data_IF_578778818500
#
_entry.id   IF_578778818500
#
_cell.length_a   1.000
_cell.length_b   1.000
_cell.length_c   1.000
_cell.angle_alpha   90.00
_cell.angle_beta   90.00
_cell.angle_gamma   90.00
#
_symmetry.space_group_name_H-M   'P 1'
#
loop_
_entity.id
_entity.type
_entity.pdbx_description
1 polymer ?
#
# COMPACT_ATOMS: atom_id res chain seq x y z
N UNK A 1 9.86 3.92 -68.01
CA UNK A 1 10.79 5.04 -68.36
C UNK A 1 12.43 4.53 -67.35
N UNK A 2 13.20 4.38 -68.42
CA UNK A 2 14.28 4.37 -67.62
C UNK A 2 14.95 3.40 -66.93
N UNK A 3 15.82 2.14 -66.54
CA UNK A 3 16.93 2.61 -67.89
C UNK A 3 17.63 0.68 -67.83
N UNK A 4 17.64 0.53 -69.35
CA UNK A 4 18.50 -0.54 -69.46
C UNK A 4 19.16 -0.06 -70.31
N UNK A 5 20.71 -0.17 -69.48
CA UNK A 5 21.97 0.28 -70.10
C UNK A 5 23.16 0.23 -69.30
N UNK A 6 23.80 -0.54 -68.67
CA UNK A 6 24.89 -0.91 -68.11
C UNK A 6 25.42 -2.39 -68.50
N UNK A 7 25.30 -3.41 -69.05
CA UNK A 7 25.52 -4.89 -69.06
C UNK A 7 26.64 -4.83 -70.57
N UNK A 8 27.23 -3.91 -70.89
CA UNK A 8 27.58 -4.65 -71.70
C UNK A 8 29.59 -3.61 -71.76
N UNK A 9 29.87 -3.74 -70.69
CA UNK A 9 31.39 -2.73 -70.56
C UNK A 9 32.14 -4.12 -69.70
N UNK A 10 31.82 -4.90 -68.79
CA UNK A 10 32.57 -6.03 -68.30
C UNK A 10 33.22 -7.40 -69.07
N UNK A 11 33.20 -7.22 -70.51
CA UNK A 11 34.03 -8.43 -71.57
C UNK A 11 35.36 -7.40 -72.19
N UNK A 12 35.70 -6.25 -71.70
CA UNK A 12 36.87 -5.73 -72.53
C UNK A 12 37.66 -5.98 -71.79
N UNK A 13 37.71 -5.34 -70.43
CA UNK A 13 38.54 -5.22 -69.34
C UNK A 13 39.34 -6.63 -68.80
N UNK A 14 39.19 -7.68 -69.05
CA UNK A 14 39.47 -8.26 -68.47
C UNK A 14 40.80 -9.89 -69.22
N UNK A 15 41.02 -9.13 -70.49
CA UNK A 15 41.97 -9.56 -71.02
C UNK A 15 43.20 -8.88 -71.78
N UNK A 16 43.24 -7.49 -70.58
CA UNK A 16 44.67 -6.19 -70.88
C UNK A 16 45.60 -6.97 -69.39
N UNK A 17 44.93 -7.08 -68.07
CA UNK A 17 45.34 -6.90 -67.24
C UNK A 17 46.24 -8.47 -66.89
N UNK A 18 45.39 -9.47 -68.13
CA UNK A 18 46.42 -10.57 -67.61
C UNK A 18 47.87 -11.03 -68.37
N UNK A 19 48.17 -9.67 -69.23
CA UNK A 19 49.36 -9.50 -69.89
C UNK A 19 50.08 -8.81 -69.24
N UNK A 20 50.14 -7.86 -68.38
CA UNK A 20 51.11 -7.04 -67.85
C UNK A 20 51.58 -7.77 -66.46
N UNK A 21 50.96 -9.03 -65.70
CA UNK A 21 50.82 -9.33 -64.36
C UNK A 21 52.12 -10.28 -64.73
N UNK A 22 52.54 -10.95 -65.92
CA UNK A 22 53.39 -11.97 -66.56
C UNK A 22 55.01 -11.40 -66.57
N UNK A 23 54.99 -10.16 -66.97
CA UNK A 23 56.19 -9.26 -67.51
C UNK A 23 56.93 -8.65 -65.74
N UNK A 24 55.84 -8.34 -64.63
CA UNK A 24 56.47 -7.91 -63.29
C UNK A 24 57.29 -8.83 -63.01
N UNK A 25 56.81 -10.16 -62.90
CA UNK A 25 57.31 -11.25 -62.05
C UNK A 25 59.18 -11.64 -62.46
N UNK A 26 59.32 -10.95 -63.34
CA UNK A 26 61.04 -11.50 -63.93
C UNK A 26 61.86 -10.82 -63.63
N UNK A 27 61.81 -9.89 -62.85
CA UNK A 27 62.78 -8.74 -62.89
C UNK A 27 63.01 -8.46 -61.08
N UNK A 28 62.55 -9.28 -60.76
CA UNK A 28 63.58 -9.49 -58.81
C UNK A 28 64.24 -10.52 -58.19
N UNK A 29 64.95 -11.04 -59.72
CA UNK A 29 65.49 -12.29 -58.73
C UNK A 29 67.30 -11.54 -59.27
N UNK A 30 67.05 -10.30 -58.21
CA UNK A 30 68.55 -10.49 -57.51
C UNK A 30 68.64 -9.07 -56.21
N UNK A 31 67.89 -10.32 -54.95
CA UNK A 31 68.43 -9.78 -53.56
C UNK A 31 67.85 -11.10 -53.14
N UNK A 32 68.77 -12.19 -53.20
CA UNK A 32 68.45 -13.27 -51.96
C UNK A 32 69.30 -12.23 -50.59
N UNK A 33 67.79 -11.83 -49.97
CA UNK A 33 68.67 -11.25 -48.40
C UNK A 33 68.70 -12.43 -47.99
N UNK A 34 69.70 -12.51 -47.17
CA UNK A 34 70.49 -13.94 -46.72
C UNK A 34 69.38 -14.64 -46.01
N UNK A 35 68.97 -15.67 -45.69
CA UNK A 35 68.18 -16.63 -45.28
C UNK A 35 67.53 -16.38 -43.94
N UNK A 36 68.70 -15.51 -42.99
CA UNK A 36 68.29 -15.24 -41.91
C UNK A 36 67.40 -13.81 -42.03
N UNK A 37 67.60 -12.90 -43.14
CA UNK A 37 66.77 -11.86 -43.24
C UNK A 37 65.19 -11.78 -43.24
N UNK A 38 65.07 -12.87 -44.52
CA UNK A 38 63.33 -13.88 -44.52
C UNK A 38 63.52 -14.31 -43.76
N UNK A 39 64.10 -15.09 -42.94
CA UNK A 39 63.25 -15.67 -41.29
C UNK A 39 63.09 -14.46 -40.87
N UNK A 40 63.73 -13.44 -40.12
CA UNK A 40 63.92 -12.24 -39.62
C UNK A 40 62.33 -11.46 -39.80
N UNK A 41 62.11 -11.30 -41.19
CA UNK A 41 60.75 -10.94 -41.81
C UNK A 41 59.66 -11.20 -41.37
N UNK A 42 59.55 -12.45 -41.60
CA UNK A 42 58.50 -13.61 -41.29
C UNK A 42 58.66 -13.27 -39.60
N UNK A 43 59.26 -13.59 -38.87
CA UNK A 43 59.40 -13.50 -37.56
C UNK A 43 58.86 -12.18 -36.92
N UNK A 44 59.01 -11.25 -37.76
CA UNK A 44 58.25 -9.58 -37.63
C UNK A 44 57.08 -9.59 -38.16
N UNK A 45 56.44 -10.21 -39.13
CA UNK A 45 55.47 -10.43 -39.65
C UNK A 45 54.26 -11.13 -38.88
N UNK A 46 54.64 -11.84 -38.11
CA UNK A 46 53.93 -12.84 -36.93
C UNK A 46 54.15 -12.16 -36.19
N UNK A 47 54.86 -11.52 -35.45
CA UNK A 47 54.53 -10.79 -34.27
C UNK A 47 53.63 -9.67 -34.04
N UNK A 48 53.90 -8.79 -35.53
CA UNK A 48 52.89 -7.68 -35.70
C UNK A 48 51.66 -8.87 -36.19
N UNK A 49 51.44 -9.75 -36.65
CA UNK A 49 49.94 -10.46 -36.98
C UNK A 49 49.61 -10.66 -35.05
N UNK A 50 49.77 -11.37 -34.47
CA UNK A 50 50.16 -11.26 -33.13
C UNK A 50 49.73 -10.40 -32.65
N UNK A 51 50.46 -9.15 -32.23
CA UNK A 51 49.72 -8.13 -31.99
C UNK A 51 48.42 -7.01 -32.59
N UNK A 52 48.07 -7.29 -33.56
CA UNK A 52 47.16 -6.61 -34.23
C UNK A 52 46.09 -7.65 -33.70
N UNK A 53 45.97 -9.13 -34.07
CA UNK A 53 44.79 -9.78 -33.21
C UNK A 53 44.71 -9.54 -32.24
N UNK A 54 45.64 -9.19 -30.85
CA UNK A 54 45.50 -8.79 -29.02
C UNK A 54 45.07 -7.63 -29.27
N UNK A 55 44.76 -6.85 -30.36
CA UNK A 55 44.58 -5.63 -30.55
C UNK A 55 42.92 -5.54 -30.85
N UNK A 56 42.73 -6.13 -31.52
CA UNK A 56 41.06 -6.76 -32.20
C UNK A 56 40.34 -7.40 -31.00
N UNK A 57 41.17 -8.73 -30.09
CA UNK A 57 40.56 -8.92 -29.11
C UNK A 57 40.12 -7.96 -28.13
N UNK A 58 40.89 -7.46 -27.96
CA UNK A 58 40.85 -6.28 -26.84
C UNK A 58 40.00 -5.19 -27.37
N UNK A 59 39.67 -4.67 -28.40
CA UNK A 59 38.66 -3.88 -28.87
C UNK A 59 37.63 -4.64 -28.66
N UNK A 60 37.30 -6.01 -29.52
CA UNK A 60 35.74 -6.47 -29.04
C UNK A 60 35.48 -6.98 -28.20
N UNK A 61 36.59 -7.51 -27.05
CA UNK A 61 36.46 -7.23 -25.68
C UNK A 61 35.66 -5.67 -25.24
N UNK A 62 36.20 -4.57 -25.79
CA UNK A 62 35.72 -3.23 -25.48
C UNK A 62 34.32 -3.22 -25.44
N UNK A 63 33.47 -3.71 -27.25
CA UNK A 63 33.06 -3.31 -27.73
C UNK A 63 31.12 -4.76 -27.03
N UNK A 64 32.01 -5.61 -26.56
CA UNK A 64 31.10 -6.76 -25.99
C UNK A 64 30.77 -5.79 -23.94
N UNK A 65 31.49 -5.48 -23.52
CA UNK A 65 31.43 -4.80 -22.55
C UNK A 65 30.46 -3.42 -23.02
N UNK A 66 30.55 -2.48 -23.75
CA UNK A 66 29.90 -1.62 -24.41
C UNK A 66 28.48 -1.90 -24.58
N UNK A 67 28.20 -2.56 -25.21
CA UNK A 67 26.84 -3.42 -25.47
C UNK A 67 26.03 -3.59 -24.46
N UNK A 68 26.94 -4.48 -23.34
CA UNK A 68 26.15 -4.80 -22.11
C UNK A 68 25.89 -3.75 -21.19
N UNK A 69 26.98 -2.87 -21.41
CA UNK A 69 26.37 -1.47 -20.53
C UNK A 69 24.89 -0.64 -20.87
N UNK A 70 25.01 -0.74 -22.31
CA UNK A 70 23.63 -0.18 -23.41
C UNK A 70 23.00 -1.02 -23.23
N UNK A 71 22.72 -2.43 -22.56
CA UNK A 71 21.77 -3.15 -22.77
C UNK A 71 21.01 -2.93 -21.30
N UNK A 72 21.97 -2.99 -20.50
CA UNK A 72 21.57 -2.37 -18.92
C UNK A 72 20.99 -1.26 -18.76
N UNK A 73 21.21 -0.27 -19.37
CA UNK A 73 20.79 1.03 -19.46
C UNK A 73 19.41 1.05 -20.39
N UNK A 74 19.02 0.87 -21.26
CA UNK A 74 17.91 -0.06 -21.96
C UNK A 74 17.28 -0.78 -20.81
N UNK A 75 17.19 -1.82 -20.22
CA UNK A 75 16.80 -2.02 -18.96
C UNK A 75 16.61 -1.27 -18.32
N UNK A 76 17.47 -0.58 -17.72
CA UNK A 76 16.68 0.26 -16.47
C UNK A 76 15.84 1.51 -17.59
N UNK A 77 16.07 2.20 -18.24
CA UNK A 77 15.02 2.70 -19.01
C UNK A 77 13.69 1.74 -19.21
N UNK A 78 13.19 0.78 -19.57
CA UNK A 78 12.36 0.32 -19.24
C UNK A 78 11.79 -0.02 -18.28
N UNK A 79 12.35 -0.62 -17.06
CA UNK A 79 11.78 -0.37 -16.14
C UNK A 79 11.32 0.98 -15.55
N UNK A 80 12.04 1.95 -15.48
CA UNK A 80 11.37 3.19 -15.28
C UNK A 80 9.96 3.54 -16.07
N UNK A 81 10.19 3.58 -17.60
CA UNK A 81 9.13 3.61 -18.28
C UNK A 81 7.64 2.63 -17.72
N UNK A 82 7.63 0.90 -17.34
CA UNK A 82 7.06 0.71 -16.81
C UNK A 82 6.78 0.87 -15.27
N UNK A 83 7.70 1.42 -14.76
CA UNK A 83 6.98 2.38 -13.29
C UNK A 83 6.21 3.39 -13.94
N UNK A 84 6.43 4.25 -14.58
CA UNK A 84 5.55 5.46 -15.07
C UNK A 84 4.45 5.39 -15.00
N UNK A 85 4.27 3.77 -15.84
CA UNK A 85 2.80 3.33 -16.41
C UNK A 85 1.98 2.88 -15.22
N UNK A 86 2.02 2.31 -14.25
CA UNK A 86 1.45 2.20 -13.06
C UNK A 86 1.28 3.52 -12.46
N UNK A 87 2.28 4.10 -12.05
CA UNK A 87 2.21 5.42 -11.61
C UNK A 87 1.11 5.92 -11.81
N UNK A 88 0.84 6.81 -13.43
CA UNK A 88 -0.04 7.38 -13.99
C UNK A 88 -1.66 6.45 -13.82
N UNK A 89 -1.71 5.05 -13.87
CA UNK A 89 -2.65 4.00 -13.35
C UNK A 89 -3.56 4.01 -11.86
N UNK A 90 -2.28 4.32 -11.33
CA UNK A 90 -2.72 4.56 -9.80
C UNK A 90 -3.55 5.47 -9.60
N UNK A 91 -3.21 7.03 -10.05
CA UNK A 91 -3.42 8.09 -10.23
C UNK A 91 -4.88 8.05 -11.21
N UNK A 92 -5.25 7.66 -11.66
CA UNK A 92 -6.38 7.19 -12.56
C UNK A 92 -7.57 6.48 -11.62
N UNK A 93 -6.92 5.45 -11.00
CA UNK A 93 -8.05 4.75 -10.05
C UNK A 93 -8.33 5.77 -9.13
N UNK A 94 -7.26 6.59 -8.82
CA UNK A 94 -7.01 7.51 -7.43
C UNK A 94 -8.45 8.89 -8.10
N UNK A 95 -8.59 9.21 -9.19
CA UNK A 95 -9.40 9.80 -9.69
C UNK A 95 -10.56 9.51 -9.69
N UNK A 96 -10.84 8.44 -10.33
CA UNK A 96 -11.97 7.60 -10.53
C UNK A 96 -12.38 7.67 -8.83
N UNK A 97 -11.93 7.02 -7.93
CA UNK A 97 -11.99 7.10 -6.75
C UNK A 97 -12.50 8.01 -6.04
N UNK A 98 -12.11 9.37 -5.91
CA UNK A 98 -12.29 10.51 -5.70
C UNK A 98 -13.49 11.56 -6.24
N UNK A 99 -13.76 11.22 -7.80
CA UNK A 99 -15.13 11.44 -8.58
C UNK A 99 -16.27 10.62 -7.96
N UNK A 100 -16.23 9.29 -7.77
CA UNK A 100 -17.34 8.96 -6.66
C UNK A 100 -17.51 9.13 -5.87
N UNK A 101 -16.54 9.46 -4.41
CA UNK A 101 -17.11 10.55 -3.34
C UNK A 101 -17.62 11.44 -3.76
N UNK A 102 -16.95 12.38 -4.68
CA UNK A 102 -18.10 13.74 -5.40
C UNK A 102 -19.19 13.07 -5.44
N UNK A 103 -19.58 12.48 -6.44
CA UNK A 103 -20.75 12.45 -6.58
C UNK A 103 -21.82 11.69 -5.71
N UNK A 104 -21.42 10.61 -4.99
CA UNK A 104 -21.86 10.55 -3.45
C UNK A 104 -22.31 11.85 -2.83
N UNK A 105 -21.91 12.64 -2.35
CA UNK A 105 -21.79 13.63 -1.78
C UNK A 105 -22.48 14.75 -2.58
N UNK A 106 -22.45 15.22 -3.69
CA UNK A 106 -23.54 15.81 -4.52
C UNK A 106 -25.34 15.12 -4.33
N UNK A 107 -25.45 13.88 -4.42
CA UNK A 107 -26.10 13.05 -4.59
C UNK A 107 -27.13 13.58 -2.92
N UNK A 108 -26.23 13.12 -1.84
CA UNK A 108 -26.18 13.77 -0.48
C UNK A 108 -26.65 15.25 -0.51
N UNK A 109 -26.03 15.95 -0.94
CA UNK A 109 -26.81 17.40 -0.88
C UNK A 109 -27.98 17.66 -1.66
N UNK A 110 -28.25 17.11 -2.94
CA UNK A 110 -29.56 17.27 -3.50
C UNK A 110 -30.56 16.69 -3.00
N UNK A 111 -30.37 15.48 -1.74
CA UNK A 111 -31.45 14.75 -0.91
C UNK A 111 -31.74 15.71 0.23
N UNK A 112 -30.76 16.47 1.05
CA UNK A 112 -31.01 17.15 2.14
C UNK A 112 -31.98 18.42 1.38
N UNK A 113 -31.41 19.01 0.17
CA UNK A 113 -32.15 20.29 -0.45
C UNK A 113 -33.50 19.97 -0.67
N UNK A 114 -33.74 18.61 -1.61
CA UNK A 114 -35.41 17.93 -1.48
C UNK A 114 -35.81 17.77 -0.37
N UNK A 115 -35.35 17.17 0.81
CA UNK A 115 -35.97 16.78 2.24
C UNK A 115 -36.20 18.29 2.60
N UNK A 116 -35.23 19.32 2.98
CA UNK A 116 -35.69 20.70 3.03
C UNK A 116 -36.92 21.48 2.26
N UNK A 117 -36.75 21.50 1.02
CA UNK A 117 -37.90 21.98 0.39
C UNK A 117 -39.59 21.04 0.82
N UNK A 118 -39.15 19.54 0.74
CA UNK A 118 -40.63 18.86 0.83
C UNK A 118 -40.72 19.61 2.53
N UNK A 119 -40.08 19.70 3.83
CA UNK A 119 -40.71 20.15 5.09
C UNK A 119 -41.24 21.87 4.84
N UNK A 120 -40.71 22.67 3.83
CA UNK A 120 -41.02 23.63 3.91
C UNK A 120 -42.75 23.56 3.31
N UNK A 121 -42.60 22.75 2.23
CA UNK A 121 -43.89 22.27 1.74
C UNK A 121 -45.16 22.17 2.88
N UNK A 122 -44.88 20.88 3.64
CA UNK A 122 -45.28 20.75 4.75
C UNK A 122 -46.06 21.68 5.52
N UNK A 123 -45.07 22.75 6.14
CA UNK A 123 -45.00 23.69 6.69
C UNK A 123 -46.43 24.96 6.09
N UNK A 124 -46.15 25.17 5.01
CA UNK A 124 -46.89 25.98 4.65
C UNK A 124 -48.00 25.33 4.16
N UNK A 125 -48.49 23.95 4.21
CA UNK A 125 -49.60 22.69 4.08
C UNK A 125 -50.32 23.36 5.33
N UNK A 126 -49.89 22.91 6.04
CA UNK A 126 -50.37 22.61 7.43
C UNK A 126 -50.78 24.12 8.47
N UNK A 127 -49.68 25.28 8.08
CA UNK A 127 -50.34 27.25 8.25
C UNK A 127 -51.49 26.93 7.34
N UNK A 128 -51.85 26.62 6.18
CA UNK A 128 -53.08 26.49 5.50
C UNK A 128 -54.12 26.35 5.65
N UNK A 129 -54.05 24.39 6.53
CA UNK A 129 -55.14 24.02 7.27
C UNK A 129 -55.24 24.69 8.42
N UNK A 130 -54.74 24.69 9.22
CA UNK A 130 -54.47 25.72 10.56
C UNK A 130 -55.81 27.20 9.93
N UNK A 131 -55.20 27.82 9.10
CA UNK A 131 -56.09 29.08 8.61
C UNK A 131 -57.58 28.49 8.32
N UNK A 132 -57.41 27.76 7.76
CA UNK A 132 -59.47 27.10 7.57
C UNK A 132 -59.39 26.46 8.31
N UNK A 133 -59.00 25.93 9.97
CA UNK A 133 -59.73 25.47 11.06
C UNK A 133 -60.40 26.60 11.36
N UNK A 134 -59.44 27.49 11.81
CA UNK A 134 -59.30 29.01 11.91
C UNK A 134 -60.61 30.04 11.56
N UNK A 135 -60.93 29.45 10.44
CA UNK A 135 -61.78 30.51 9.57
C UNK A 135 -63.26 29.98 10.09
N UNK A 136 -63.13 28.22 9.47
CA UNK A 136 -63.92 27.31 9.75
C UNK A 136 -64.69 27.79 11.13
N UNK A 137 -63.57 27.61 12.61
CA UNK A 137 -64.18 28.15 14.11
C UNK A 137 -64.86 29.32 13.99
N UNK A 138 -64.24 30.36 13.58
CA UNK A 138 -65.22 31.79 13.59
C UNK A 138 -65.78 31.34 13.00
N UNK A 139 -66.41 31.37 11.58
CA UNK A 139 -67.57 31.14 11.20
C UNK A 139 -68.45 30.12 12.17
N UNK A 140 -68.13 29.17 12.64
CA UNK A 140 -69.24 28.38 13.89
C UNK A 140 -69.40 29.15 14.99
N UNK A 141 -68.64 30.00 15.60
CA UNK A 141 -68.56 30.80 16.70
C UNK A 141 -69.59 32.31 16.01
N UNK A 142 -69.89 33.20 14.78
CA UNK A 142 -70.53 33.59 14.85
C UNK A 142 -72.22 33.34 14.58
N UNK A 143 -72.04 32.09 13.46
CA UNK A 143 -73.49 31.25 13.52
C UNK A 143 -74.15 31.12 14.98
N UNK A 144 -73.41 30.40 15.66
CA UNK A 144 -73.83 30.42 17.09
C UNK A 144 -74.43 31.67 17.69
N UNK A 145 -73.46 32.66 17.85
CA UNK A 145 -73.85 34.21 18.04
C UNK A 145 -75.48 34.79 17.09
N UNK A 146 -75.32 34.26 16.21
CA UNK A 146 -76.57 34.90 15.14
C UNK A 146 -77.71 33.84 15.68
N UNK A 147 -77.68 32.76 15.91
CA UNK A 147 -78.84 31.96 16.38
C UNK A 147 -79.24 32.42 17.73
N UNK A 148 -78.49 32.65 18.82
CA UNK A 148 -78.27 33.26 20.02
C UNK A 148 -79.06 34.51 19.71
N UNK A 149 -78.83 35.59 19.08
CA UNK A 149 -79.77 36.90 18.68
C UNK A 149 -80.78 36.51 18.11
N UNK A 150 -81.14 36.06 16.94
CA UNK A 150 -82.69 35.58 16.63
C UNK A 150 -83.15 35.08 17.77
N UNK A 151 -82.86 34.26 18.42
CA UNK A 151 -83.75 33.15 19.38
C UNK A 151 -84.09 34.78 20.42
N UNK A 152 -83.21 35.52 20.86
CA UNK A 152 -83.16 36.61 21.79
C UNK A 152 -84.64 37.50 21.07
N UNK A 153 -84.62 37.70 20.02
CA UNK A 153 -85.67 38.55 19.02
C UNK A 153 -86.76 38.30 18.80
N UNK A 154 -86.74 36.58 18.81
CA UNK A 154 -87.90 35.77 18.63
C UNK A 154 -89.01 35.97 20.14
N UNK A 155 -87.76 35.87 21.27
CA UNK A 155 -88.10 36.10 22.34
C UNK A 155 -89.12 36.95 22.63
N UNK A 156 -88.09 38.38 22.50
CA UNK A 156 -88.72 39.53 22.75
C UNK A 156 -90.21 39.77 22.13
N UNK A 157 -90.32 39.62 20.53
CA UNK A 157 -91.64 39.38 19.74
C UNK A 157 -92.62 38.70 20.26
N UNK A 158 -92.19 37.76 20.44
CA UNK A 158 -93.30 36.49 21.53
C UNK A 158 -93.84 37.46 22.61
N UNK A 159 -93.20 37.98 23.66
CA UNK A 159 -93.65 38.88 24.80
C UNK A 159 -93.84 39.92 24.59
N UNK A 160 -93.90 40.36 23.14
CA UNK A 160 -94.50 41.60 22.89
C UNK A 160 -96.14 40.74 23.00
N UNK A 161 -96.26 40.17 21.34
CA UNK A 161 -97.45 39.30 21.09
C UNK A 161 -98.36 39.22 22.39
N UNK A 162 -98.02 38.63 23.21
CA UNK A 162 -98.17 37.90 24.63
C UNK A 162 -98.75 39.07 25.70
N UNK A 163 -97.93 40.24 25.93
CA UNK A 163 -98.80 41.54 26.52
C UNK A 163 -99.42 42.06 25.80
N UNK A 164 -99.75 42.11 24.17
CA UNK A 164 -100.91 42.39 23.16
C UNK A 164 -102.34 41.87 23.32
N UNK A 165 -101.71 40.60 23.68
CA UNK A 165 -102.92 39.77 23.70
C UNK A 165 -103.60 39.53 25.29
N UNK A 166 -102.76 40.15 25.82
CA UNK A 166 -103.40 40.14 27.76
C UNK A 166 -103.97 41.47 27.39
N UNK A 167 -103.85 42.81 26.57
CA UNK A 167 -104.55 43.45 26.79
C UNK A 167 -105.56 43.41 25.95
N UNK A 168 -106.17 42.77 24.85
CA UNK A 168 -106.75 42.83 24.12
C UNK A 168 -108.22 41.66 24.91
N UNK A 169 -107.70 40.61 26.12
CA UNK A 169 -108.39 39.25 27.05
C UNK A 169 -108.57 40.52 28.33
N UNK A 170 -107.92 41.40 28.52
CA UNK A 170 -108.85 42.59 30.04
C UNK A 170 -109.66 43.17 28.93
N UNK A 171 -109.87 43.37 27.87
CA UNK A 171 -110.78 44.25 27.19
C UNK A 171 -111.72 43.19 26.94
N UNK A 172 -111.40 42.22 26.80
CA UNK A 172 -112.82 41.04 26.62
C UNK A 172 -113.60 40.70 27.51
N UNK A 173 -112.75 40.42 28.95
CA UNK A 173 -113.23 40.04 30.54
C UNK A 173 -113.98 41.29 31.01
N UNK A 174 -113.99 42.35 30.55
CA UNK A 174 -114.35 43.71 30.72
C UNK A 174 -115.81 43.35 30.37
N UNK A 175 -115.71 43.10 28.49
CA UNK A 175 -117.35 42.77 27.95
C UNK A 175 -118.01 41.38 28.28
N UNK A 176 -117.30 40.45 28.82
CA UNK A 176 -118.05 39.20 29.53
C UNK A 176 -118.43 39.28 30.65
N UNK A 177 -118.06 40.04 31.88
CA UNK A 177 -118.65 40.36 33.03
C UNK A 177 -119.96 41.33 32.66
N UNK A 178 -120.54 42.17 31.86
CA UNK A 178 -121.80 42.55 31.37
C UNK A 178 -122.06 41.76 30.73
N UNK A 179 -122.40 40.45 30.25
CA UNK A 179 -123.20 39.52 29.79
C UNK A 179 -123.04 38.61 30.63
N UNK A 180 -122.66 38.06 31.39
CA UNK A 180 -122.80 36.80 32.39
C UNK A 180 -123.42 37.02 33.77
N UNK A 181 -124.02 38.21 34.20
CA UNK A 181 -124.73 39.26 34.89
C UNK A 181 -126.45 38.45 35.09
N UNK A 182 -126.62 38.74 33.25
CA UNK A 182 -127.65 38.34 32.95
C UNK A 182 -127.96 36.99 32.54
N UNK A 183 -127.01 35.76 32.54
CA UNK A 183 -127.53 34.41 32.49
C UNK A 183 -127.65 33.61 33.65
N UNK A 184 -127.32 34.45 34.95
CA UNK A 184 -127.14 33.10 35.62
C UNK A 184 -128.80 33.06 37.02
N UNK A 185 -130.00 33.81 36.27
CA UNK A 185 -130.91 33.65 36.81
C UNK A 185 -131.53 32.23 36.89
N UNK A 186 -131.07 31.29 35.15
CA UNK A 186 -132.44 30.77 34.97
C UNK A 186 -132.29 29.82 34.63
N UNK A 187 -131.21 28.50 34.65
CA UNK A 187 -130.71 27.00 34.25
C UNK A 187 -130.53 26.37 35.48
N UNK A 188 -130.60 26.89 36.47
CA UNK A 188 -129.56 26.14 37.51
C UNK A 188 -130.28 24.37 38.76
N UNK A 189 -131.67 23.91 37.74
CA UNK A 189 -132.39 22.90 38.61
C UNK A 189 -132.99 21.96 37.83
N UNK A 190 -132.73 21.92 36.65
CA UNK A 190 -132.71 21.17 35.61
C UNK A 190 -131.68 20.48 34.61
N UNK A 191 -130.36 20.97 34.55
CA UNK A 191 -129.30 20.43 34.36
C UNK A 191 -128.76 19.75 35.42
N UNK A 192 -128.87 19.17 36.98
CA UNK A 192 -128.03 17.81 38.00
C UNK A 192 -128.25 17.02 37.08
N UNK A 193 -129.48 16.39 36.62
CA UNK A 193 -129.50 14.71 36.08
C UNK A 193 -128.89 14.83 35.27
N UNK A 194 -128.94 15.40 34.08
CA UNK A 194 -128.51 15.26 32.63
C UNK A 194 -126.85 15.23 32.55
N UNK A 195 -126.27 16.57 33.50
CA UNK A 195 -124.96 16.26 33.86
C UNK A 195 -124.42 15.11 34.28
N UNK A 196 -124.76 14.89 35.02
CA UNK A 196 -123.91 13.37 35.75
C UNK A 196 -123.94 12.00 35.17
N UNK A 197 -124.97 12.03 34.27
CA UNK A 197 -125.09 11.07 33.03
C UNK A 197 -123.86 11.22 31.84
N UNK A 198 -123.99 12.71 31.59
CA UNK A 198 -122.95 12.80 30.83
C UNK A 198 -121.46 13.10 30.99
N UNK A 199 -121.05 13.59 32.65
CA UNK A 199 -120.37 13.44 33.08
C UNK A 199 -119.52 12.43 33.30
N UNK A 200 -120.34 11.13 33.71
CA UNK A 200 -119.92 9.57 34.06
C UNK A 200 -119.35 9.31 32.64
N UNK A 201 -120.30 9.37 31.37
CA UNK A 201 -119.86 9.06 30.32
C UNK A 201 -118.28 9.59 29.71
N UNK A 202 -118.70 11.04 29.47
CA UNK A 202 -117.45 11.48 29.35
C UNK A 202 -116.21 11.41 30.21
N UNK A 203 -115.85 10.76 31.46
CA UNK A 203 -114.91 10.48 32.20
C UNK A 203 -114.78 8.92 32.09
N UNK A 204 -115.58 8.02 31.56
CA UNK A 204 -115.13 6.72 31.17
C UNK A 204 -114.56 6.72 29.93
N UNK A 205 -114.99 7.64 29.39
CA UNK A 205 -114.16 7.98 27.69
C UNK A 205 -112.72 8.35 28.01
N UNK A 206 -112.58 9.42 29.13
CA UNK A 206 -111.53 10.19 28.81
C UNK A 206 -110.48 8.89 29.60
N UNK A 207 -111.16 8.08 30.80
CA UNK A 207 -110.17 6.99 30.89
C UNK A 207 -110.02 6.14 30.04
N UNK A 208 -110.77 5.95 29.01
CA UNK A 208 -110.48 5.03 28.10
C UNK A 208 -109.44 5.60 26.71
N UNK A 209 -109.52 7.10 27.01
CA UNK A 209 -108.53 7.20 25.79
C UNK A 209 -106.81 7.77 26.86
N UNK A 210 -107.33 7.91 28.39
CA UNK A 210 -105.82 8.14 28.81
C UNK A 210 -105.26 6.39 28.62
N UNK A 211 -105.97 5.60 29.04
CA UNK A 211 -105.65 4.06 29.11
C UNK A 211 -104.70 3.83 28.04
N UNK A 212 -105.14 4.03 26.72
CA UNK A 212 -104.83 4.12 24.92
C UNK A 212 -103.53 4.51 25.17
N UNK A 213 -103.60 6.51 25.80
CA UNK A 213 -102.92 6.73 25.49
C UNK A 213 -101.57 6.23 26.38
N UNK A 214 -101.27 5.95 27.47
CA UNK A 214 -100.58 4.73 28.50
C UNK A 214 -100.06 3.97 27.92
N UNK A 215 -101.24 3.06 26.84
CA UNK A 215 -100.59 1.92 26.28
C UNK A 215 -99.96 2.22 25.00
N UNK A 216 -100.03 3.21 24.26
CA UNK A 216 -99.47 3.67 23.20
C UNK A 216 -98.31 4.41 23.85
N UNK A 217 -97.76 4.78 24.93
CA UNK A 217 -96.66 5.50 25.15
C UNK A 217 -96.02 4.25 25.79
N UNK A 218 -96.01 3.48 26.18
CA UNK A 218 -95.68 1.88 26.65
C UNK A 218 -94.98 1.12 25.73
N UNK A 219 -96.14 1.45 24.81
CA UNK A 219 -95.31 0.20 23.37
C UNK A 219 -94.31 1.29 22.19
N UNK A 220 -94.61 2.65 22.50
CA UNK A 220 -93.10 3.31 22.30
C UNK A 220 -92.00 3.40 23.06
N UNK A 221 -92.25 3.08 23.98
CA UNK A 221 -90.94 2.55 25.05
C UNK A 221 -90.81 1.62 24.95
N UNK A 222 -91.39 0.58 24.56
CA UNK A 222 -90.98 -0.98 24.50
C UNK A 222 -90.28 -1.29 23.45
N UNK A 223 -90.68 -0.60 22.31
CA UNK A 223 -89.89 -0.23 20.52
C UNK A 223 -88.71 0.60 20.97
N UNK A 224 -88.34 1.74 21.81
CA UNK A 224 -87.25 2.39 21.54
C UNK A 224 -86.45 1.10 22.77
N UNK A 225 -86.89 0.29 23.57
CA UNK A 225 -85.74 -0.34 24.50
C UNK A 225 -85.24 -1.69 23.21
N UNK A 226 -86.22 -1.94 22.44
CA UNK A 226 -86.01 -3.09 21.74
C UNK A 226 -85.25 -2.69 20.69
N UNK A 227 -84.98 -1.49 20.08
CA UNK A 227 -84.18 -0.83 19.29
C UNK A 227 -82.78 -0.38 19.94
N UNK A 228 -82.70 -0.18 20.99
CA UNK A 228 -81.66 0.50 21.96
C UNK A 228 -80.84 -1.10 22.71
N UNK A 229 -81.30 -2.31 22.40
CA UNK A 229 -81.42 -3.27 22.84
C UNK A 229 -79.88 -3.84 21.52
N UNK A 230 -80.94 -3.71 20.63
CA UNK A 230 -80.40 -4.30 19.18
C UNK A 230 -78.87 -3.52 18.95
N UNK A 231 -78.44 -2.46 19.06
CA UNK A 231 -77.91 -0.85 18.66
C UNK A 231 -77.12 -1.79 19.87
N UNK A 232 -76.92 -1.84 21.17
CA UNK A 232 -76.02 -2.14 22.09
C UNK A 232 -75.30 -3.52 21.69
N UNK A 233 -75.73 -4.50 21.43
CA UNK A 233 -75.66 -5.65 20.75
C UNK A 233 -74.85 -5.76 19.13
N UNK A 234 -75.05 -4.66 18.52
CA UNK A 234 -74.15 -4.24 17.00
C UNK A 234 -73.17 -3.79 17.79
N UNK A 235 -72.83 -2.94 18.91
CA UNK A 235 -72.05 -2.11 19.54
C UNK A 235 -70.88 -3.43 20.37
N UNK A 236 -71.01 -4.28 20.60
CA UNK A 236 -70.79 -5.12 20.98
C UNK A 236 -69.77 -5.88 20.83
N UNK A 237 -70.68 -6.30 19.28
CA UNK A 237 -70.22 -6.94 18.43
C UNK A 237 -68.87 -6.61 18.18
N UNK A 238 -69.12 -4.75 17.67
CA UNK A 238 -68.12 -4.14 16.71
C UNK A 238 -66.80 -3.76 17.56
N UNK A 239 -66.85 -3.90 18.98
CA UNK A 239 -66.03 -3.56 20.19
C UNK A 239 -65.18 -5.00 20.28
N UNK A 240 -65.82 -6.29 20.23
CA UNK A 240 -65.12 -7.48 20.06
C UNK A 240 -64.24 -7.82 18.94
N UNK A 241 -64.78 -7.40 17.45
CA UNK A 241 -63.83 -7.18 16.45
C UNK A 241 -62.90 -6.20 16.79
N UNK A 242 -62.90 -5.35 17.24
CA UNK A 242 -61.76 -4.21 17.63
C UNK A 242 -61.18 -5.11 18.36
N UNK A 243 -61.25 -5.26 19.23
CA UNK A 243 -60.56 -6.44 20.40
C UNK A 243 -59.33 -7.55 19.64
N UNK A 244 -60.32 -7.75 19.18
CA UNK A 244 -59.41 -9.37 18.24
C UNK A 244 -58.36 -9.04 17.05
N UNK A 245 -58.85 -7.67 16.09
CA UNK A 245 -58.15 -6.45 15.56
C UNK A 245 -56.89 -6.47 16.22
N UNK A 246 -56.67 -5.87 17.54
CA UNK A 246 -55.89 -5.11 18.82
C UNK A 246 -54.84 -6.11 18.59
N UNK A 247 -54.98 -7.32 19.25
CA UNK A 247 -54.90 -8.62 19.45
C UNK A 247 -53.81 -9.60 18.20
N UNK A 248 -54.44 -9.36 17.37
CA UNK A 248 -53.69 -9.84 16.25
C UNK A 248 -52.66 -8.95 15.99
N UNK A 249 -52.68 -7.70 15.95
CA UNK A 249 -51.74 -6.24 15.97
C UNK A 249 -50.77 -6.51 16.79
N UNK A 250 -51.13 -7.16 18.35
CA UNK A 250 -50.00 -6.86 19.77
C UNK A 250 -49.27 -8.45 19.14
N UNK A 251 -49.90 -9.45 18.13
CA UNK A 251 -48.89 -11.08 17.92
C UNK A 251 -47.71 -10.37 16.73
N UNK A 252 -48.46 -10.08 15.81
CA UNK A 252 -47.49 -9.31 14.93
C UNK A 252 -46.75 -8.29 15.40
N UNK A 253 -46.74 -7.79 16.14
CA UNK A 253 -45.69 -6.85 16.74
C UNK A 253 -44.70 -7.31 17.40
N UNK A 254 -45.34 -8.56 18.27
CA UNK A 254 -44.49 -9.16 19.10
C UNK A 254 -43.67 -10.14 18.30
N UNK A 255 -44.01 -10.48 17.06
CA UNK A 255 -43.59 -11.70 15.81
C UNK A 255 -42.20 -10.55 15.79
N UNK A 256 -42.40 -9.69 15.16
CA UNK A 256 -41.65 -8.73 14.77
C UNK A 256 -40.52 -8.01 15.08
N UNK A 257 -40.57 -7.85 17.02
CA UNK A 257 -39.29 -7.76 17.45
C UNK A 257 -38.59 -9.06 17.47
N UNK A 258 -39.21 -10.09 17.11
CA UNK A 258 -38.45 -11.03 17.97
C UNK A 258 -37.96 -11.40 16.60
N UNK A 259 -37.99 -11.55 15.83
CA UNK A 259 -37.52 -11.43 14.32
C UNK A 259 -35.93 -10.17 14.23
N UNK A 260 -36.67 -8.97 14.90
CA UNK A 260 -35.56 -8.19 14.46
C UNK A 260 -34.39 -8.29 15.89
N UNK A 261 -34.78 -8.91 16.71
CA UNK A 261 -33.57 -9.43 17.77
C UNK A 261 -32.93 -10.25 17.57
N UNK A 262 -33.78 -11.67 16.76
CA UNK A 262 -32.54 -12.76 16.28
C UNK A 262 -31.83 -12.36 14.67
N UNK A 263 -32.57 -11.31 13.76
CA UNK A 263 -31.01 -10.60 12.92
C UNK A 263 -30.03 -9.78 13.70
N UNK A 264 -30.91 -9.15 15.15
CA UNK A 264 -29.63 -7.77 15.76
C UNK A 264 -28.58 -8.96 16.01
N UNK A 265 -28.90 -10.07 16.96
CA UNK A 265 -27.76 -11.19 17.25
C UNK A 265 -26.74 -12.27 16.38
N UNK A 266 -27.77 -12.04 15.12
CA UNK A 266 -26.68 -12.65 14.62
C UNK A 266 -25.88 -11.77 13.34
N UNK A 267 -26.53 -10.44 12.97
CA UNK A 267 -25.44 -9.43 12.82
C UNK A 267 -24.39 -9.29 13.67
N UNK A 268 -24.52 -8.95 15.20
CA UNK A 268 -23.46 -8.73 16.11
C UNK A 268 -22.53 -10.10 16.31
N UNK A 269 -23.27 -11.39 15.96
CA UNK A 269 -22.42 -12.31 15.79
C UNK A 269 -21.05 -12.58 14.49
N UNK A 270 -21.92 -12.03 13.53
CA UNK A 270 -21.01 -11.60 12.38
C UNK A 270 -20.02 -10.81 12.78
N UNK A 271 -20.27 -9.71 13.29
CA UNK A 271 -19.56 -8.27 13.60
C UNK A 271 -18.67 -8.42 14.50
N UNK A 272 -18.88 -9.55 15.14
CA UNK A 272 -17.18 -10.12 16.81
C UNK A 272 -16.98 -11.04 15.72
N UNK A 273 -16.94 -12.07 14.93
CA UNK A 273 -16.55 -13.04 14.17
C UNK A 273 -15.57 -12.61 13.10
N UNK A 274 -15.39 -11.38 12.52
CA UNK A 274 -14.88 -10.80 11.50
C UNK A 274 -14.02 -9.87 12.68
N UNK A 275 -13.82 -8.92 13.41
CA UNK A 275 -13.42 -8.46 14.42
C UNK A 275 -12.03 -9.86 14.91
N UNK A 276 -12.87 -10.61 15.35
CA UNK A 276 -11.33 -11.77 15.75
C UNK A 276 -10.91 -11.63 14.47
N UNK A 277 -11.37 -12.26 13.50
CA UNK A 277 -10.13 -12.36 11.85
C UNK A 277 -9.39 -11.37 11.53
N UNK A 278 -9.90 -9.75 11.96
CA UNK A 278 -8.93 -8.66 11.63
C UNK A 278 -7.93 -8.59 12.82
N UNK A 279 -7.98 -9.29 14.20
CA UNK A 279 -7.21 -9.52 15.18
C UNK A 279 -6.05 -10.13 14.63
N UNK A 280 -6.45 -11.70 14.63
CA UNK A 280 -5.24 -12.65 14.08
C UNK A 280 -4.56 -11.72 12.60
N UNK A 281 -5.40 -11.80 11.70
CA UNK A 281 -4.57 -11.25 10.41
C UNK A 281 -3.55 -10.31 11.35
N UNK A 282 -3.67 -9.07 12.27
CA UNK A 282 -2.83 -8.03 12.15
C UNK A 282 -1.93 -8.42 13.37
N UNK A 283 -2.03 -9.47 13.93
CA UNK A 283 -1.26 -10.43 14.49
C UNK A 283 -0.22 -11.44 13.56
N UNK A 284 -0.56 -11.72 12.78
CA UNK A 284 0.35 -12.53 11.90
C UNK A 284 0.85 -11.18 11.06
N UNK A 285 0.44 -10.34 10.56
CA UNK A 285 1.22 -9.60 9.87
C UNK A 285 2.34 -8.87 10.56
N UNK A 286 2.05 -8.63 11.86
CA UNK A 286 3.04 -8.23 12.91
C UNK A 286 4.20 -8.70 13.36
N UNK A 287 3.65 -10.18 13.14
CA UNK A 287 4.80 -11.57 13.15
C UNK A 287 5.75 -11.70 11.94
N UNK A 288 4.93 -11.38 10.88
CA UNK A 288 5.51 -11.48 9.46
C UNK A 288 7.13 -9.91 9.39
N UNK A 289 6.04 -9.01 9.66
CA UNK A 289 7.14 -7.80 9.77
C UNK A 289 8.03 -8.22 10.76
N UNK A 290 8.35 -8.70 11.89
CA UNK A 290 9.11 -8.90 13.01
C UNK A 290 10.33 -9.51 12.31
N UNK A 291 9.86 -11.00 11.56
CA UNK A 291 10.93 -12.01 11.02
C UNK A 291 11.28 -11.56 10.33
N UNK A 292 11.17 -10.44 9.46
CA UNK A 292 11.35 -9.73 7.89
C UNK A 292 12.58 -8.65 8.63
N UNK A 293 12.39 -8.11 9.91
CA UNK A 293 13.32 -7.13 10.66
C UNK A 293 14.64 -7.69 11.06
N UNK A 294 14.03 -8.93 11.27
CA UNK A 294 14.70 -10.01 12.30
C UNK A 294 16.31 -10.40 10.81
N UNK A 295 15.38 -11.07 9.89
CA UNK A 295 16.10 -11.67 8.68
C UNK A 295 17.19 -10.36 7.91
N UNK A 296 16.47 -9.11 7.91
CA UNK A 296 17.27 -8.24 7.25
C UNK A 296 18.32 -7.76 8.31
N UNK A 297 18.46 -7.88 9.65
CA UNK A 297 19.09 -7.45 10.69
C UNK A 297 20.36 -8.63 10.43
N UNK A 298 19.85 -9.87 10.03
CA UNK A 298 20.80 -10.88 10.40
C UNK A 298 21.80 -10.79 9.07
N UNK A 299 21.17 -10.81 7.96
CA UNK A 299 21.67 -10.39 6.43
C UNK A 299 22.44 -9.11 6.61
N UNK A 300 22.12 -7.97 6.94
CA UNK A 300 23.29 -7.20 7.57
C UNK A 300 24.44 -6.98 8.04
N UNK A 301 24.09 -8.10 9.39
CA UNK A 301 25.21 -8.17 10.34
C UNK A 301 26.27 -9.22 9.91
N UNK A 302 25.90 -10.39 9.11
CA UNK A 302 26.51 -11.12 8.78
C UNK A 302 27.42 -10.79 7.02
N UNK A 303 26.65 -10.10 6.31
CA UNK A 303 27.35 -9.24 5.02
C UNK A 303 28.11 -8.27 5.77
N UNK A 304 28.52 -7.23 6.94
CA UNK A 304 29.01 -7.04 7.66
C UNK A 304 30.48 -6.98 8.26
N UNK A 305 30.23 -8.35 8.59
CA UNK A 305 31.34 -9.27 9.26
C UNK A 305 32.01 -9.66 8.33
N UNK A 306 31.51 -10.29 7.29
CA UNK A 306 32.09 -10.61 5.92
C UNK A 306 32.65 -9.59 5.26
N UNK A 307 32.15 -8.51 5.00
CA UNK A 307 33.09 -7.53 4.37
C UNK A 307 34.03 -7.07 5.40
N UNK A 308 34.29 -7.14 6.61
CA UNK A 308 35.54 -6.75 7.65
C UNK A 308 36.55 -7.89 7.71
N UNK A 309 35.79 -8.91 7.36
CA UNK A 309 36.99 -10.03 7.49
C UNK A 309 37.94 -9.99 5.37
N UNK A 310 37.26 -9.79 4.95
CA UNK A 310 38.08 -9.73 3.30
C UNK A 310 38.62 -8.49 3.84
N UNK A 311 38.62 -7.15 4.07
CA UNK A 311 39.15 -6.34 4.54
C UNK A 311 40.34 -6.21 5.22
N UNK A 312 39.63 -6.84 5.96
CA UNK A 312 41.59 -7.38 6.92
C UNK A 312 42.01 -8.23 6.28
N UNK A 313 41.52 -8.84 5.30
CA UNK A 313 42.71 -10.00 4.32
C UNK A 313 42.94 -9.14 3.44
N UNK A 314 42.35 -8.17 2.94
CA UNK A 314 43.15 -7.27 1.94
C UNK A 314 44.43 -6.47 2.75
N UNK A 315 44.09 -5.65 3.97
CA UNK A 315 45.12 -5.09 4.53
C UNK A 315 46.35 -6.08 4.71
N UNK A 316 45.87 -7.49 5.22
CA UNK A 316 47.24 -8.69 5.42
C UNK A 316 48.08 -8.64 3.81
N UNK A 317 47.16 -8.77 2.83
CA UNK A 317 47.76 -8.86 1.35
C UNK A 317 48.73 -7.51 1.18
N UNK A 318 48.05 -6.65 1.11
CA UNK A 318 48.76 -5.21 0.67
C UNK A 318 50.19 -5.18 1.71
N UNK A 319 49.97 -5.88 3.44
CA UNK A 319 51.16 -5.18 4.10
C UNK A 319 52.50 -6.43 3.24
N UNK A 320 51.82 -7.36 3.50
CA UNK A 320 52.80 -8.24 2.46
C UNK A 320 53.50 -7.85 1.11
N UNK A 321 52.08 -7.44 0.46
CA UNK A 321 52.90 -7.24 -1.10
C UNK A 321 53.82 -5.70 -0.50
N UNK A 322 54.07 -5.31 0.12
CA UNK A 322 54.32 -3.33 0.50
C UNK A 322 55.95 -4.23 0.96
N UNK A 323 55.81 -4.90 2.29
CA UNK A 323 57.00 -5.62 2.32
C UNK A 323 57.59 -6.16 1.42
N UNK A 324 57.27 -7.10 0.71
CA UNK A 324 58.03 -7.55 -0.50
C UNK A 324 58.94 -6.76 -1.09
N UNK A 325 57.75 -5.67 -1.49
CA UNK A 325 58.42 -4.74 -2.47
C UNK A 325 59.65 -3.74 -1.99
N UNK A 326 59.18 -3.63 -0.15
CA UNK A 326 60.75 -3.08 0.04
C UNK A 326 61.30 -4.26 0.13
N UNK A 327 61.91 -5.32 0.44
CA UNK A 327 62.73 -6.64 0.45
C UNK A 327 63.27 -6.27 -1.19
N UNK A 328 62.52 -6.59 -1.93
CA UNK A 328 63.12 -6.11 -3.37
C UNK A 328 63.77 -5.17 -3.76
N UNK A 329 63.82 -4.14 -2.96
CA UNK A 329 65.24 -2.81 -3.36
C UNK A 329 66.25 -3.01 -2.88
N UNK A 330 66.27 -4.15 -1.88
CA UNK A 330 67.75 -4.53 -1.30
C UNK A 330 67.99 -5.65 -2.33
N UNK A 331 67.57 -6.45 -2.90
CA UNK A 331 68.08 -7.73 -4.16
C UNK A 331 68.69 -7.19 -4.69
N UNK A 332 69.63 -7.73 -5.21
CA UNK A 332 70.69 -7.87 -6.73
C UNK A 332 70.02 -8.15 -7.93
N UNK A 333 70.48 -7.71 -8.81
CA UNK A 333 69.55 -7.99 -9.89
C UNK A 333 69.26 -9.55 -10.95
N UNK A 334 70.53 -10.42 -10.39
CA UNK A 334 70.44 -11.31 -10.40
C UNK A 334 69.66 -12.46 -10.01
N UNK A 335 69.52 -11.78 -8.36
CA UNK A 335 68.29 -12.45 -7.53
C UNK A 335 66.90 -12.03 -8.29
N UNK A 336 66.78 -10.34 -8.02
CA UNK A 336 65.42 -10.63 -9.48
C UNK A 336 65.06 -10.96 -10.35
N UNK A 337 66.00 -11.35 -11.17
CA UNK A 337 65.76 -12.51 -12.27
C UNK A 337 65.27 -13.95 -11.74
N UNK A 338 66.23 -14.59 -11.02
CA UNK A 338 66.38 -15.84 -10.73
C UNK A 338 65.41 -16.12 -9.57
N UNK A 339 64.61 -15.40 -9.17
CA UNK A 339 63.25 -15.51 -8.30
C UNK A 339 62.28 -15.75 -8.96
N UNK A 340 62.23 -15.64 -10.48
CA UNK A 340 61.41 -16.12 -11.61
C UNK A 340 61.31 -17.66 -11.83
N UNK A 341 62.74 -17.81 -12.45
CA UNK A 341 63.23 -19.25 -12.85
C UNK A 341 63.48 -20.68 -11.28
N UNK A 342 62.31 -21.32 -11.94
CA UNK A 342 62.47 -22.95 -11.57
C UNK A 342 63.44 -23.30 -12.30
N UNK A 343 64.83 -23.06 -12.04
CA UNK A 343 66.07 -24.18 -12.56
C UNK A 343 65.83 -24.82 -11.70
N UNK A 344 65.26 -26.09 -11.34
CA UNK A 344 65.27 -27.21 -10.69
C UNK A 344 64.48 -28.62 -10.87
N UNK A 345 64.45 -28.33 -12.29
CA UNK A 345 64.05 -29.78 -13.02
C UNK A 345 65.55 -29.93 -13.75
N UNK A 346 66.56 -30.87 -13.22
CA UNK A 346 67.66 -31.42 -14.52
C UNK A 346 66.36 -32.24 -15.03
N UNK A 347 66.32 -31.95 -16.32
CA UNK A 347 66.06 -33.04 -17.60
C UNK A 347 66.22 -34.40 -17.26
N UNK A 348 65.83 -35.27 -16.84
CA UNK A 348 65.99 -36.66 -16.40
C UNK A 348 65.98 -37.11 -17.93
N UNK A 349 66.11 -37.60 -19.30
CA UNK A 349 66.22 -38.54 -20.04
C UNK A 349 65.34 -39.39 -19.67
N UNK A 350 64.65 -40.34 -20.05
CA UNK A 350 63.91 -41.29 -20.04
C UNK A 350 63.81 -42.33 -18.55
N UNK A 351 62.64 -42.26 -18.27
CA UNK A 351 62.36 -43.57 -17.58
C UNK A 351 61.05 -43.39 -17.88
N UNK A 352 59.60 -44.05 -18.95
CA UNK A 352 58.59 -44.04 -18.70
C UNK A 352 58.11 -45.70 -17.93
N UNK A 353 57.54 -44.73 -16.46
CA UNK A 353 57.29 -46.10 -15.64
C UNK A 353 55.41 -45.76 -15.45
N UNK A 354 54.58 -46.33 -16.18
CA UNK A 354 53.10 -45.96 -16.06
C UNK A 354 52.70 -46.82 -14.89
N UNK A 355 52.49 -45.69 -13.52
CA UNK A 355 52.12 -46.34 -12.50
C UNK A 355 50.72 -44.85 -12.78
N UNK A 356 49.16 -45.69 -12.86
CA UNK A 356 48.04 -45.24 -12.65
C UNK A 356 48.05 -45.32 -11.20
N UNK A 357 48.21 -44.31 -10.40
CA UNK A 357 47.63 -44.27 -9.05
C UNK A 357 46.65 -43.48 -8.71
N UNK A 358 45.08 -44.43 -8.60
CA UNK A 358 43.66 -43.61 -8.13
C UNK A 358 44.15 -42.54 -7.50
N UNK A 359 42.96 -41.73 -7.61
CA UNK A 359 42.54 -40.58 -6.96
C UNK A 359 41.59 -40.83 -5.59
N UNK A 360 42.87 -41.15 -4.84
CA UNK A 360 42.09 -41.00 -3.23
C UNK A 360 42.82 -39.39 -3.06
N UNK A 361 42.12 -38.41 -2.98
CA UNK A 361 42.54 -37.20 -2.13
C UNK A 361 42.47 -37.36 -0.79
N UNK A 362 43.28 -37.57 -0.25
CA UNK A 362 43.88 -37.87 1.40
C UNK A 362 44.22 -36.42 1.56
N UNK A 363 43.51 -35.88 2.50
CA UNK A 363 43.48 -34.25 3.17
C UNK A 363 45.43 -34.13 3.36
N UNK A 364 46.41 -34.51 3.37
CA UNK A 364 47.81 -34.77 3.39
C UNK A 364 48.41 -33.91 2.25
N UNK A 365 47.99 -34.52 0.90
CA UNK A 365 48.26 -33.46 -0.33
C UNK A 365 48.28 -32.32 -0.09
N UNK A 366 47.18 -31.71 0.17
CA UNK A 366 46.99 -30.31 0.44
C UNK A 366 48.24 -29.16 1.43
N UNK A 367 48.71 -29.92 2.28
CA UNK A 367 49.49 -29.77 3.14
C UNK A 367 50.93 -29.83 2.45
N UNK A 368 51.49 -30.67 1.99
CA UNK A 368 52.57 -30.74 0.70
C UNK A 368 52.59 -29.93 -0.08
N UNK A 369 51.59 -29.76 -0.83
CA UNK A 369 51.60 -28.85 -2.05
C UNK A 369 51.70 -27.11 -1.48
N UNK A 370 51.42 -26.81 0.05
CA UNK A 370 51.35 -25.19 0.64
C UNK A 370 52.71 -25.26 0.93
N UNK A 371 53.23 -26.76 1.63
CA UNK A 371 54.85 -26.54 1.91
C UNK A 371 56.22 -26.00 0.52
N UNK A 372 55.63 -26.81 -0.60
CA UNK A 372 55.95 -26.95 -2.15
C UNK A 372 56.37 -25.29 -2.40
N UNK A 373 55.10 -24.91 -1.97
CA UNK A 373 54.92 -23.29 -2.71
C UNK A 373 55.44 -22.24 -2.09
N UNK A 374 56.60 -22.71 -0.91
CA UNK A 374 57.13 -21.76 -0.11
C UNK A 374 58.46 -22.25 -0.43
N UNK A 375 58.80 -23.34 -1.26
CA UNK A 375 60.36 -23.63 -1.61
C UNK A 375 61.35 -22.79 -1.72
N UNK A 376 60.64 -21.87 -2.75
CA UNK A 376 61.57 -20.94 -3.84
C UNK A 376 61.86 -20.06 -3.08
N UNK A 377 60.80 -19.43 -1.90
CA UNK A 377 61.17 -18.18 -1.01
C UNK A 377 62.45 -18.93 -0.11
N UNK A 378 62.21 -19.96 0.14
CA UNK A 378 63.34 -20.76 1.43
C UNK A 378 64.36 -20.75 0.66
N UNK A 379 64.67 -21.07 -0.82
CA UNK A 379 65.87 -21.26 -1.53
C UNK A 379 66.38 -19.86 -1.45
N UNK A 380 65.57 -18.54 -1.88
CA UNK A 380 66.14 -17.77 -1.97
C UNK A 380 66.65 -16.58 -0.37
N UNK A 381 66.28 -17.46 0.45
CA UNK A 381 66.37 -16.75 1.55
C UNK A 381 67.66 -17.43 2.17
N UNK A 382 67.89 -18.64 2.10
CA UNK A 382 68.83 -19.25 1.98
C UNK A 382 70.32 -18.79 1.53
N UNK A 383 70.01 -18.48 0.19
CA UNK A 383 71.66 -18.03 -0.93
C UNK A 383 71.47 -16.34 -0.21
N UNK A 384 70.69 -15.95 0.52
CA UNK A 384 70.74 -14.08 1.01
C UNK A 384 71.82 -14.69 2.17
N UNK A 385 71.30 -15.75 2.88
CA UNK A 385 72.38 -15.76 4.43
C UNK A 385 73.51 -16.02 3.84
N UNK A 386 73.98 -17.11 2.68
CA UNK A 386 75.11 -17.42 2.19
C UNK A 386 75.77 -16.50 1.88
N UNK A 387 75.65 -15.67 1.33
CA UNK A 387 76.58 -14.40 0.24
C UNK A 387 76.35 -13.27 1.91
N UNK A 388 75.57 -13.22 3.04
CA UNK A 388 75.48 -12.64 4.08
C UNK A 388 77.16 -13.09 4.77
N UNK A 389 77.13 -14.48 4.79
CA UNK A 389 78.17 -15.43 5.55
C UNK A 389 79.31 -15.13 4.54
N UNK A 390 79.34 -15.03 3.53
CA UNK A 390 80.87 -14.67 2.18
C UNK A 390 80.90 -13.75 2.61
N UNK A 391 80.32 -12.79 2.70
CA UNK A 391 80.80 -10.98 2.88
C UNK A 391 80.85 -10.58 4.26
N UNK A 392 80.84 -11.24 5.47
CA UNK A 392 81.27 -11.09 6.58
C UNK A 392 82.71 -11.84 7.06
N UNK A 393 82.97 -12.68 5.63
CA UNK A 393 83.78 -13.66 5.81
C UNK A 393 85.78 -12.99 5.44
N UNK A 394 84.80 -12.13 4.23
CA UNK A 394 85.88 -11.53 2.99
C UNK A 394 86.22 -10.32 4.17
N UNK A 395 85.07 -9.37 4.80
CA UNK A 395 85.38 -8.65 5.37
C UNK A 395 86.54 -8.72 6.59
N UNK A 396 86.39 -9.79 7.46
CA UNK A 396 87.16 -9.93 8.24
C UNK A 396 88.63 -10.56 7.72
N UNK A 397 88.84 -10.53 6.60
CA UNK A 397 90.19 -11.22 6.05
C UNK A 397 90.42 -9.56 5.52
N UNK A 398 90.00 -8.97 4.49
CA UNK A 398 90.39 -7.02 4.69
C UNK A 398 90.51 -6.59 5.69
N UNK A 399 89.98 -6.87 6.92
CA UNK A 399 90.52 -6.02 8.11
C UNK A 399 92.00 -6.64 8.45
N UNK A 400 92.00 -7.92 8.45
CA UNK A 400 93.22 -8.80 8.98
C UNK A 400 94.20 -7.93 8.06
N UNK A 401 94.06 -7.99 6.66
CA UNK A 401 95.53 -7.42 5.54
C UNK A 401 95.43 -6.51 5.93
N UNK A 402 94.11 -5.08 6.31
CA UNK A 402 94.28 -4.18 6.33
C UNK A 402 94.93 -3.54 7.95
N UNK A 403 95.10 -4.05 9.20
CA UNK A 403 96.03 -4.38 9.90
C UNK A 403 97.69 -5.24 9.88
N UNK A 404 97.64 -5.42 8.81
CA UNK A 404 98.76 -6.18 8.56
C UNK A 404 99.27 -4.68 7.98
N UNK A 405 98.73 -4.29 6.83
CA UNK A 405 99.48 -3.26 5.59
C UNK A 405 99.30 -2.09 6.80
N UNK A 406 98.67 -1.45 7.52
CA UNK A 406 99.01 -1.02 8.82
C UNK A 406 100.18 -0.65 9.97
N UNK A 407 100.19 -2.16 10.10
CA UNK A 407 101.51 -2.82 10.69
C UNK A 407 102.95 -2.41 9.95
N UNK A 408 103.08 -3.16 8.70
CA UNK A 408 103.80 -2.52 7.54
C UNK A 408 103.85 -1.18 7.44
N UNK A 409 103.28 -0.30 7.14
CA UNK A 409 103.64 0.97 7.28
C UNK A 409 104.12 1.99 8.39
N UNK A 410 103.47 0.95 9.82
CA UNK A 410 104.35 1.69 10.93
C UNK A 410 105.83 0.95 11.05
N UNK A 411 105.87 0.17 10.53
CA UNK A 411 107.26 -0.92 9.99
C UNK A 411 108.20 0.11 9.12
N UNK A 412 107.65 0.50 8.46
CA UNK A 412 108.42 1.17 6.86
C UNK A 412 108.43 3.01 7.27
N UNK A 413 107.87 2.87 8.64
CA UNK A 413 107.59 4.46 8.95
C UNK A 413 108.80 4.88 10.02
N UNK A 414 109.14 3.42 10.91
CA UNK A 414 110.38 3.23 11.81
C UNK A 414 111.03 3.22 11.08
N UNK A 415 111.69 2.51 9.84
CA UNK A 415 112.68 2.33 9.12
C UNK A 415 112.74 3.84 8.52
N UNK A 416 112.25 4.59 7.75
CA UNK A 416 112.17 5.92 7.24
C UNK A 416 112.55 7.09 8.00
N UNK A 417 112.11 6.98 9.42
CA UNK A 417 111.95 8.16 10.42
C UNK A 417 112.96 7.46 11.13
N UNK A 418 114.48 7.97 11.33
CA UNK A 418 115.33 7.87 12.44
C UNK A 418 114.64 8.73 13.49
N UNK A 419 113.32 8.56 13.93
CA UNK A 419 112.60 8.87 15.41
C UNK A 419 112.97 8.04 16.25
N UNK A 420 112.60 8.20 17.85
CA UNK A 420 113.50 8.34 18.62
C UNK A 420 112.44 6.68 19.20
N UNK A 421 112.21 5.62 19.11
CA UNK A 421 111.18 4.76 19.08
C UNK A 421 111.40 3.49 18.80
N UNK A 422 112.15 3.35 17.72
CA UNK A 422 113.47 1.78 16.88
C UNK A 422 113.91 0.69 18.10
N UNK A 423 112.69 0.21 18.05
CA UNK A 423 113.44 -0.89 19.06
C UNK A 423 114.90 -1.82 18.02
N UNK A 424 115.86 -1.66 18.21
CA UNK A 424 116.54 -2.27 17.18
C UNK A 424 117.02 -3.90 17.59
N UNK A 425 116.92 -4.55 16.32
CA UNK A 425 117.18 -6.33 17.17
C UNK A 425 118.71 -6.43 16.43
N UNK A 426 119.18 -7.56 17.12
CA UNK A 426 120.88 -8.03 17.35
C UNK A 426 121.37 -8.04 15.78
N UNK A 427 119.91 -8.38 14.35
CA UNK A 427 120.49 -8.78 13.00
C UNK A 427 121.01 -8.00 12.56
N UNK A 428 120.35 -6.58 13.18
CA UNK A 428 120.46 -5.34 12.31
C UNK A 428 122.24 -4.42 12.56
N UNK A 429 122.87 -5.47 13.19
CA UNK A 429 124.29 -4.66 13.28
C UNK A 429 125.44 -5.62 13.13
N UNK A 430 125.84 -5.48 11.80
CA UNK A 430 126.93 -5.87 11.43
C UNK A 430 128.38 -5.82 12.28
N UNK A 431 128.53 -6.62 13.52
CA UNK A 431 129.71 -6.48 13.87
C UNK A 431 130.75 -6.97 13.25
N UNK A 432 131.79 -6.21 12.70
CA UNK A 432 133.08 -6.97 11.83
C UNK A 432 134.07 -7.60 13.31
N UNK A 433 134.55 -8.38 13.37
CA UNK A 433 135.91 -8.90 14.00
C UNK A 433 136.49 -8.03 13.93
N UNK A 434 137.22 -7.66 15.11
CA UNK A 434 138.73 -7.34 15.15
C UNK A 434 140.06 -9.01 15.35
#
# INVERSE_FOLDING_TARGET
MRQNNLKNKKKIVKNAENKASIRALANEKQNEKSPTILRWIDLLRTLKLKQLKKNIDEEMNNYEINKNINDKMLLFLNDDLEENIILEKVEELKRSSINVLVDIHKENINNMEKQFEEEIKKLFKNFEDDQEILIKNRNSIIHKINIFYNKMEENRNSRKTILENDEQDIMNEIYKNDIAEKHISNYNFKKYKEENDKTFNELLIESKKALNDEEERYNSIKMKYEKNQNNLLSKEKEAHDLEVKIDNWKLKLENEVKIYEIQIERLRKEKTQLLNHIRTIKLILQKLKQNDKQRLIDITSNSSKCIKKLEENITLANKLINTNNLCRKYETEREKLFSCLNLGEPKKEDIIIEEEKDKLFSNNNLKEEKICLFENFFKRKNKVILDIIILKKELKSLRKKNEEYKKNIDEMEDKLNLSTIVKYKKEDFIIHPA
#
